data_IF_072111939810
#
_entry.id   IF_072111939810
#
_cell.length_a   1.000
_cell.length_b   1.000
_cell.length_c   1.000
_cell.angle_alpha   90.00
_cell.angle_beta   90.00
_cell.angle_gamma   90.00
#
_symmetry.space_group_name_H-M   'P 1'
#
loop_
_entity.id
_entity.type
_entity.pdbx_description
1 polymer ?
#
# COMPACT_ATOMS: atom_id res chain seq x y z
N UNK A 1 -0.58 -42.16 -19.68
CA UNK A 1 0.00 -41.67 -18.33
C UNK A 1 -0.38 -40.08 -17.94
N UNK A 2 -1.61 -39.78 -17.08
CA UNK A 2 -2.12 -38.63 -16.88
C UNK A 2 -1.21 -37.56 -15.99
N UNK A 3 -0.85 -36.64 -15.86
CA UNK A 3 -0.33 -35.74 -15.16
C UNK A 3 -1.21 -35.33 -14.24
N UNK A 4 -1.27 -35.66 -13.25
CA UNK A 4 -2.05 -35.20 -11.89
C UNK A 4 -1.86 -33.41 -11.81
N UNK A 5 -2.67 -32.56 -12.51
CA UNK A 5 -3.03 -31.21 -12.20
C UNK A 5 -2.10 -30.49 -10.90
N UNK A 6 -0.94 -30.57 -10.60
CA UNK A 6 -1.12 -29.50 -9.27
C UNK A 6 -1.17 -28.13 -9.51
N UNK A 7 -2.73 -27.40 -9.57
CA UNK A 7 -2.79 -26.08 -9.51
C UNK A 7 -2.88 -26.19 -7.48
N UNK A 8 -1.54 -26.11 -7.54
CA UNK A 8 -0.92 -25.76 -6.02
C UNK A 8 -1.89 -24.10 -5.51
N UNK A 9 -2.29 -23.63 -4.05
CA UNK A 9 -3.12 -22.28 -3.93
C UNK A 9 -1.91 -21.28 -4.03
N UNK A 10 -0.62 -21.90 -4.29
CA UNK A 10 0.62 -21.11 -4.08
C UNK A 10 0.79 -20.76 -5.33
N UNK A 11 0.21 -21.41 -6.21
CA UNK A 11 0.69 -20.93 -8.27
C UNK A 11 -0.67 -20.21 -8.51
N UNK A 12 -1.83 -20.50 -7.77
CA UNK A 12 -3.33 -19.52 -7.85
C UNK A 12 -2.74 -18.52 -8.01
N UNK A 13 -2.20 -18.19 -5.89
CA UNK A 13 -1.70 -17.11 -5.36
C UNK A 13 -0.57 -16.17 -6.43
N UNK A 14 0.44 -16.72 -6.72
CA UNK A 14 1.40 -15.94 -7.52
C UNK A 14 0.78 -15.40 -8.70
N UNK A 15 -0.41 -16.05 -9.64
CA UNK A 15 -1.42 -15.85 -10.73
C UNK A 15 -1.89 -14.43 -10.12
N UNK A 16 -2.54 -14.35 -9.61
CA UNK A 16 -3.45 -13.11 -8.46
C UNK A 16 -2.20 -12.25 -8.31
N UNK A 17 -0.88 -12.38 -8.06
CA UNK A 17 0.39 -11.86 -7.92
C UNK A 17 0.98 -10.91 -9.19
N UNK A 18 0.87 -11.25 -10.70
CA UNK A 18 0.59 -10.80 -11.50
C UNK A 18 2.00 -11.64 -12.39
N UNK A 19 2.24 -12.81 -11.61
CA UNK A 19 3.36 -13.96 -12.54
C UNK A 19 2.87 -14.32 -14.00
N UNK A 20 1.68 -13.73 -14.16
CA UNK A 20 1.48 -14.36 -15.86
C UNK A 20 0.85 -13.31 -16.28
N UNK A 21 1.12 -12.21 -15.96
CA UNK A 21 0.41 -10.68 -16.77
C UNK A 21 -0.92 -10.74 -16.46
N UNK A 22 -1.55 -11.18 -15.85
CA UNK A 22 -2.81 -11.25 -15.55
C UNK A 22 -3.89 -12.11 -16.89
N UNK A 23 -3.40 -12.58 -17.38
CA UNK A 23 -3.76 -13.63 -19.00
C UNK A 23 -4.70 -13.85 -18.36
N UNK A 24 -6.08 -13.72 -19.24
CA UNK A 24 -6.94 -14.37 -19.06
C UNK A 24 -8.31 -13.67 -17.95
N UNK A 25 -7.56 -12.63 -16.66
CA UNK A 25 -8.17 -12.67 -15.71
C UNK A 25 -9.01 -11.14 -15.88
N UNK A 26 -8.63 -10.46 -16.44
CA UNK A 26 -8.96 -9.26 -16.83
C UNK A 26 -10.66 -8.85 -16.97
N UNK A 27 -10.99 -10.20 -18.06
CA UNK A 27 -12.31 -9.40 -18.96
C UNK A 27 -12.89 -11.16 -18.84
N UNK A 28 -13.66 -11.26 -17.97
CA UNK A 28 -14.26 -10.68 -16.96
C UNK A 28 -13.68 -10.63 -15.77
N UNK A 29 -13.49 -9.48 -15.16
CA UNK A 29 -12.35 -9.64 -13.59
C UNK A 29 -12.97 -10.55 -13.19
N UNK A 30 -11.98 -11.79 -12.91
CA UNK A 30 -11.50 -12.30 -12.17
C UNK A 30 -12.33 -12.41 -10.81
N UNK A 31 -12.89 -12.53 -9.59
CA UNK A 31 -13.24 -12.64 -8.22
C UNK A 31 -12.67 -12.39 -7.03
N UNK A 32 -11.31 -13.72 -7.31
CA UNK A 32 -10.04 -13.40 -6.92
C UNK A 32 -9.02 -12.61 -7.25
N UNK A 33 -8.94 -11.87 -7.83
CA UNK A 33 -8.51 -11.06 -8.49
C UNK A 33 -8.57 -9.56 -8.23
N UNK A 34 -10.29 -9.26 -7.93
CA UNK A 34 -10.81 -8.28 -7.72
C UNK A 34 -11.08 -8.18 -6.13
N UNK A 35 -10.98 -8.85 -5.54
CA UNK A 35 -10.51 -8.90 -4.01
C UNK A 35 -9.18 -8.58 -3.68
N UNK A 36 -8.42 -9.45 -4.42
CA UNK A 36 -6.98 -8.91 -4.47
C UNK A 36 -6.86 -7.41 -4.49
N UNK A 37 -7.35 -7.04 -6.13
CA UNK A 37 -7.20 -4.98 -5.96
C UNK A 37 -7.73 -4.18 -4.77
N UNK A 38 -9.25 -4.91 -5.05
CA UNK A 38 -9.46 -4.12 -3.00
C UNK A 38 -8.89 -4.35 -2.05
N UNK A 39 -8.17 -5.25 -1.86
CA UNK A 39 -7.50 -5.31 -1.12
C UNK A 39 -6.30 -4.85 -0.80
N UNK A 40 -5.68 -4.33 -1.77
CA UNK A 40 -4.23 -3.51 -2.07
C UNK A 40 -5.09 -2.31 -1.81
N UNK A 41 -6.07 -1.48 -2.71
CA UNK A 41 -7.17 -0.35 -2.64
C UNK A 41 -6.70 -0.21 -1.05
N UNK A 42 -7.54 -0.78 -0.08
CA UNK A 42 -7.62 -0.56 1.27
C UNK A 42 -6.59 -0.19 1.95
N UNK A 43 -5.18 -0.69 1.86
CA UNK A 43 -4.34 -0.63 2.41
C UNK A 43 -3.74 0.56 1.72
N UNK A 44 -3.42 1.23 0.34
CA UNK A 44 -3.58 2.50 0.19
C UNK A 44 -4.54 3.64 0.73
N UNK A 45 -5.66 3.10 0.84
CA UNK A 45 -6.37 4.37 1.84
C UNK A 45 -6.04 4.37 2.78
N UNK A 46 -5.71 3.00 3.85
CA UNK A 46 -5.52 3.41 5.25
C UNK A 46 -3.99 4.19 5.54
N UNK A 47 -3.35 4.24 4.40
CA UNK A 47 -2.13 4.84 4.45
C UNK A 47 -2.46 6.73 4.25
N UNK A 48 -3.20 7.22 3.21
CA UNK A 48 -3.91 8.33 2.99
C UNK A 48 -4.40 8.64 4.41
N UNK A 49 -5.67 7.72 5.06
CA UNK A 49 -6.23 7.92 6.07
C UNK A 49 -5.11 8.59 7.39
N UNK A 50 -3.75 7.94 7.17
CA UNK A 50 -2.94 7.84 8.39
C UNK A 50 -1.98 9.12 8.42
N UNK A 51 -2.31 9.75 6.78
CA UNK A 51 -1.31 10.62 7.08
C UNK A 51 -1.84 12.18 7.38
N UNK A 52 -0.70 12.87 8.38
CA UNK A 52 -1.13 14.37 8.46
C UNK A 52 -1.11 15.87 7.80
N UNK A 53 -2.01 15.96 6.95
CA UNK A 53 -2.40 17.08 5.84
C UNK A 53 -2.35 18.57 6.31
N UNK A 54 -2.58 18.59 7.23
CA UNK A 54 -2.19 20.06 8.10
C UNK A 54 -1.19 20.54 8.51
N UNK A 55 -1.00 21.84 7.94
CA UNK A 55 0.53 22.24 7.61
C UNK A 55 0.93 23.06 8.78
N UNK A 56 -0.81 23.30 9.94
CA UNK A 56 -0.30 23.73 11.18
C UNK A 56 0.01 23.05 12.25
N UNK A 57 0.14 21.63 12.28
CA UNK A 57 0.68 20.53 13.11
C UNK A 57 2.07 20.26 12.62
N UNK A 58 2.86 20.30 13.87
CA UNK A 58 3.86 19.91 13.92
C UNK A 58 4.46 17.98 12.97
N UNK A 59 3.32 17.25 12.69
CA UNK A 59 3.37 16.34 12.41
C UNK A 59 3.06 16.34 10.72
N UNK A 60 3.06 17.65 10.36
CA UNK A 60 2.53 17.56 8.90
C UNK A 60 3.22 16.99 8.08
N UNK A 61 2.74 16.23 7.36
CA UNK A 61 3.34 14.92 5.87
C UNK A 61 3.64 13.67 6.82
N UNK A 62 4.08 13.54 8.57
CA UNK A 62 3.73 12.38 9.11
C UNK A 62 2.62 11.52 9.62
N UNK A 63 3.12 10.29 9.47
CA UNK A 63 1.83 9.09 10.47
C UNK A 63 1.61 9.75 11.33
N UNK A 64 0.18 10.09 11.44
CA UNK A 64 -0.74 10.29 13.24
C UNK A 64 -0.61 8.93 13.64
N UNK A 65 -0.71 7.91 13.33
CA UNK A 65 -0.88 6.64 14.13
C UNK A 65 0.54 6.08 14.61
N UNK A 66 1.17 5.33 15.84
CA UNK A 66 1.93 4.44 15.49
C UNK A 66 2.07 3.52 14.78
N UNK A 67 2.82 2.38 14.35
CA UNK A 67 2.90 1.48 13.79
C UNK A 67 2.21 0.40 13.76
N UNK A 68 1.73 -0.26 14.86
CA UNK A 68 0.74 -1.00 15.32
C UNK A 68 -0.72 -0.56 15.10
N UNK A 69 -0.78 0.41 15.14
CA UNK A 69 -2.48 1.19 14.84
C UNK A 69 -2.97 1.09 13.52
N UNK A 70 -1.45 1.45 12.70
CA UNK A 70 -1.92 2.42 11.41
C UNK A 70 -2.96 1.16 10.10
N UNK A 71 -2.94 0.10 10.69
CA UNK A 71 -3.42 -0.46 9.88
C UNK A 71 -4.44 -1.73 10.75
N UNK A 72 -4.74 -1.50 11.78
CA UNK A 72 -5.84 -1.94 12.03
C UNK A 72 -6.96 -2.23 11.84
N UNK A 73 -7.30 -1.03 11.07
CA UNK A 73 -8.46 -0.16 10.46
C UNK A 73 -8.76 -0.90 9.15
N UNK A 74 -7.30 -1.55 8.33
CA UNK A 74 -7.59 -1.62 6.79
C UNK A 74 -7.80 -3.04 7.03
N UNK A 75 -7.96 -4.26 7.75
CA UNK A 75 -8.37 -5.47 7.88
C UNK A 75 -7.52 -6.17 7.40
N UNK A 76 -6.06 -5.74 7.07
CA UNK A 76 -5.47 -6.72 5.97
C UNK A 76 -4.75 -7.67 6.61
N UNK A 77 -4.63 -7.72 7.88
CA UNK A 77 -3.40 -9.04 8.24
C UNK A 77 -2.37 -8.44 8.46
N UNK A 78 -1.71 -7.75 7.70
CA UNK A 78 -0.26 -6.95 7.82
C UNK A 78 -0.05 -6.27 9.36
N UNK A 79 1.53 -6.21 9.66
CA UNK A 79 2.03 -5.47 10.69
C UNK A 79 2.68 -4.07 10.47
N UNK A 80 2.49 -2.67 10.24
CA UNK A 80 4.03 -2.17 9.79
C UNK A 80 5.30 -2.50 10.80
N UNK A 81 6.05 -2.34 9.65
CA UNK A 81 7.86 -2.32 10.48
C UNK A 81 8.23 -1.30 10.55
N UNK A 82 7.64 -0.33 9.29
CA UNK A 82 8.96 0.82 8.80
C UNK A 82 7.88 1.54 8.14
N UNK A 83 8.03 2.99 8.97
CA UNK A 83 7.94 3.45 7.87
C UNK A 83 8.51 4.60 6.91
N UNK A 84 8.13 4.80 5.32
CA UNK A 84 9.35 5.63 4.62
C UNK A 84 8.88 6.23 3.97
N UNK A 85 10.20 7.39 4.20
CA UNK A 85 10.00 8.66 4.07
C UNK A 85 10.80 9.57 3.06
N UNK A 86 10.24 10.26 2.14
CA UNK A 86 11.47 11.16 1.21
C UNK A 86 11.51 12.29 1.14
N UNK A 87 12.06 13.15 0.69
CA UNK A 87 12.49 14.29 0.41
C UNK A 87 12.92 14.71 -0.65
N UNK A 88 12.36 15.85 -1.57
CA UNK A 88 12.89 16.80 -2.77
C UNK A 88 13.70 17.48 -2.38
N UNK A 89 14.93 17.71 -2.99
CA UNK A 89 15.97 18.89 -3.18
C UNK A 89 15.24 19.83 -3.77
N UNK A 90 14.69 19.50 -4.68
CA UNK A 90 13.81 20.24 -5.68
C UNK A 90 13.00 21.06 -5.36
N UNK A 91 12.25 22.10 -4.96
CA UNK A 91 10.74 22.95 -5.09
C UNK A 91 10.18 22.13 -5.84
N UNK A 92 9.22 21.35 -5.62
CA UNK A 92 7.86 20.26 -5.89
C UNK A 92 6.82 21.36 -6.28
N UNK A 93 6.17 22.05 -7.17
CA UNK A 93 4.87 22.92 -7.31
C UNK A 93 3.50 22.11 -6.46
N UNK A 94 3.58 23.24 -5.49
CA UNK A 94 2.31 22.77 -4.73
C UNK A 94 2.60 21.70 -3.88
N UNK A 95 3.75 21.89 -3.27
CA UNK A 95 4.21 21.16 -2.14
C UNK A 95 5.38 22.10 -1.47
N UNK A 96 4.98 22.57 -0.05
CA UNK A 96 5.68 23.97 1.08
C UNK A 96 7.23 22.87 1.43
N UNK A 97 7.89 23.82 1.02
CA UNK A 97 9.10 22.99 1.79
C UNK A 97 9.09 23.10 3.08
N UNK A 98 9.52 21.86 3.73
CA UNK A 98 9.30 21.50 5.43
C UNK A 98 10.12 22.14 5.77
N UNK A 99 10.19 23.24 6.02
CA UNK A 99 11.33 24.74 6.93
C UNK A 99 10.94 24.67 8.25
N UNK A 100 11.08 23.24 8.75
CA UNK A 100 11.27 23.55 10.39
C UNK A 100 12.82 23.36 10.26
N UNK A 101 13.79 23.94 10.43
CA UNK A 101 15.13 24.53 11.38
C UNK A 101 15.03 23.04 12.28
N UNK A 102 15.73 22.40 12.01
CA UNK A 102 16.06 21.15 12.96
C UNK A 102 17.60 21.81 12.93
N UNK A 103 18.09 22.84 13.32
CA UNK A 103 19.64 22.99 13.95
C UNK A 103 19.74 22.21 14.73
N UNK A 104 21.08 21.21 14.41
CA UNK A 104 22.03 20.62 14.93
C UNK A 104 22.02 20.44 16.31
#
# INVERSE_FOLDING_TARGET
MSVARRSTAAAAVRKVQGSGDWDGMLTPLYPVLRGEVARYGELVGACYAALEEDPSLPRYMNCKYGKLRMLEDAGAGYEVTRCIYSSSDAAVPGMEAWNSGCAS
#
